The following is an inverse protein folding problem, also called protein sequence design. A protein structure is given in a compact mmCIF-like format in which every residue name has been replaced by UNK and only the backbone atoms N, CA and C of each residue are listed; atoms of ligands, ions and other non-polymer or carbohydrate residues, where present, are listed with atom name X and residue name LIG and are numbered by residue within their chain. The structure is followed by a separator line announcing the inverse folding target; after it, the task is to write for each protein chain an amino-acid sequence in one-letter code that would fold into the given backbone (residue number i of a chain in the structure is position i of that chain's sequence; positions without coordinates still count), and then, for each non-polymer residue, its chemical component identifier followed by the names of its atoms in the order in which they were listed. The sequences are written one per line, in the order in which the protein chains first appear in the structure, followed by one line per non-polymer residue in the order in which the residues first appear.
data_IF_099573857642
#
_entry.id   IF_099573857642
#
_cell.length_a   1.000
_cell.length_b   1.000
_cell.length_c   1.000
_cell.angle_alpha   90.00
_cell.angle_beta   90.00
_cell.angle_gamma   90.00
#
_symmetry.space_group_name_H-M   'P 1'
#
loop_
_entity.id
_entity.type
_entity.pdbx_description
1 polymer ?
#
# COMPACT_ATOMS: atom_id res chain seq x y z
N UNK A 1 -67.73 -28.14 -22.33
CA UNK A 1 -67.53 -27.88 -20.99
C UNK A 1 -65.57 -28.63 -20.59
N UNK A 2 -65.07 -27.40 -20.45
CA UNK A 2 -64.83 -26.02 -20.10
C UNK A 2 -62.77 -26.19 -20.43
N UNK A 3 -62.91 -25.17 -21.50
CA UNK A 3 -62.79 -23.56 -21.08
C UNK A 3 -61.99 -23.06 -19.30
N UNK A 4 -60.95 -24.31 -19.25
CA UNK A 4 -59.89 -23.85 -18.60
C UNK A 4 -58.66 -23.26 -18.66
N UNK A 5 -58.99 -22.12 -18.72
CA UNK A 5 -57.94 -21.21 -17.95
C UNK A 5 -56.36 -21.22 -18.52
N UNK A 6 -56.83 -20.78 -19.99
CA UNK A 6 -55.65 -19.87 -20.73
C UNK A 6 -54.76 -18.74 -19.55
N UNK A 7 -55.47 -18.41 -19.11
CA UNK A 7 -55.43 -17.33 -17.70
C UNK A 7 -54.26 -18.10 -16.74
N UNK A 8 -54.09 -19.16 -16.99
CA UNK A 8 -53.17 -20.07 -15.72
C UNK A 8 -51.80 -20.02 -16.63
N UNK A 9 -51.83 -20.39 -17.96
CA UNK A 9 -50.57 -20.61 -18.42
C UNK A 9 -50.04 -18.95 -18.98
N UNK A 10 -51.09 -18.28 -18.70
CA UNK A 10 -50.04 -17.11 -19.18
C UNK A 10 -49.44 -16.14 -17.92
N UNK A 11 -50.09 -16.81 -16.58
CA UNK A 11 -49.39 -16.35 -15.20
C UNK A 11 -47.78 -17.14 -15.09
N UNK A 12 -47.99 -18.30 -15.05
CA UNK A 12 -47.18 -19.24 -14.91
C UNK A 12 -45.94 -18.99 -16.10
N UNK A 13 -45.82 -18.00 -17.39
CA UNK A 13 -44.79 -17.72 -18.46
C UNK A 13 -44.82 -16.59 -17.80
N UNK A 14 -45.44 -15.79 -17.21
CA UNK A 14 -44.82 -14.63 -16.82
C UNK A 14 -43.90 -14.09 -15.56
N UNK A 15 -44.51 -15.22 -14.67
CA UNK A 15 -43.16 -15.85 -13.66
C UNK A 15 -42.23 -15.86 -13.98
N UNK A 16 -42.22 -17.01 -14.96
CA UNK A 16 -40.74 -17.52 -15.32
C UNK A 16 -39.83 -16.35 -15.70
N UNK A 17 -40.17 -15.04 -16.24
CA UNK A 17 -39.49 -14.31 -17.04
C UNK A 17 -39.13 -12.97 -16.21
N UNK A 18 -39.49 -13.41 -14.78
CA UNK A 18 -38.32 -11.93 -13.87
C UNK A 18 -37.72 -12.52 -12.82
N UNK A 19 -36.78 -13.35 -13.00
CA UNK A 19 -35.60 -13.28 -12.69
C UNK A 19 -34.60 -12.25 -13.09
N UNK A 20 -34.97 -11.42 -12.35
CA UNK A 20 -34.62 -9.81 -12.72
C UNK A 20 -32.98 -10.29 -11.83
N UNK A 21 -32.03 -10.62 -12.66
CA UNK A 21 -30.70 -10.89 -12.05
C UNK A 21 -30.12 -9.50 -11.50
N UNK A 22 -30.51 -9.26 -10.47
CA UNK A 22 -29.96 -8.56 -9.78
C UNK A 22 -28.14 -9.22 -9.42
N UNK A 23 -27.44 -8.39 -10.28
CA UNK A 23 -25.94 -8.19 -10.47
C UNK A 23 -26.07 -7.34 -8.86
N UNK A 24 -25.78 -7.61 -7.58
CA UNK A 24 -24.84 -7.07 -7.03
C UNK A 24 -23.78 -6.48 -7.44
N UNK A 25 -23.66 -4.97 -7.95
CA UNK A 25 -22.66 -4.41 -8.05
C UNK A 25 -21.90 -4.31 -6.91
N UNK A 26 -20.30 -5.20 -6.73
CA UNK A 26 -19.88 -5.23 -5.44
C UNK A 26 -19.34 -3.48 -5.67
N UNK A 27 -19.31 -3.28 -4.15
CA UNK A 27 -19.19 -1.97 -4.10
C UNK A 27 -17.79 -1.58 -4.21
N UNK A 28 -17.22 -0.98 -5.01
CA UNK A 28 -16.11 -0.86 -5.00
C UNK A 28 -15.17 0.27 -4.24
N UNK A 29 -14.03 -0.34 -3.46
CA UNK A 29 -13.20 0.48 -2.82
C UNK A 29 -12.86 1.75 -3.02
N UNK A 30 -13.07 3.28 -2.52
CA UNK A 30 -12.96 4.11 -3.15
C UNK A 30 -11.09 4.17 -2.54
N UNK A 31 -10.32 5.19 -2.82
CA UNK A 31 -9.32 5.47 -2.56
C UNK A 31 -9.51 6.05 -0.64
N UNK A 32 -10.41 7.64 -0.86
CA UNK A 32 -11.31 8.06 0.56
C UNK A 32 -11.51 6.90 1.36
N UNK A 33 -12.57 5.92 0.69
CA UNK A 33 -13.27 5.05 1.70
C UNK A 33 -11.80 4.42 2.69
N UNK A 34 -10.51 3.77 1.39
CA UNK A 34 -9.70 2.78 2.11
C UNK A 34 -8.80 3.76 2.92
N UNK A 35 -8.49 4.84 2.36
CA UNK A 35 -7.62 5.88 3.36
C UNK A 35 -8.48 6.52 4.79
N UNK A 36 -9.59 5.91 5.02
CA UNK A 36 -9.91 6.19 6.51
C UNK A 36 -9.65 5.40 7.44
N UNK A 37 -8.80 4.34 6.88
CA UNK A 37 -8.55 2.94 7.50
C UNK A 37 -6.59 3.62 8.49
N UNK A 38 -6.19 4.60 7.99
CA UNK A 38 -5.24 5.03 8.29
C UNK A 38 -5.11 6.55 9.43
N UNK A 39 -4.27 6.71 9.77
CA UNK A 39 -4.12 8.11 10.74
C UNK A 39 -3.51 8.90 9.79
N UNK A 40 -3.31 8.75 8.47
CA UNK A 40 -2.02 9.89 7.59
C UNK A 40 -3.79 9.63 6.65
N UNK A 41 -4.59 10.07 6.99
CA UNK A 41 -5.98 9.64 6.11
C UNK A 41 -5.93 11.09 4.53
N UNK A 42 -5.64 12.78 4.83
CA UNK A 42 -5.08 12.97 3.90
C UNK A 42 -3.77 12.88 2.95
N UNK A 43 -2.91 12.57 3.70
CA UNK A 43 -1.39 12.11 3.15
C UNK A 43 -2.01 11.03 1.74
N UNK A 44 -2.31 9.80 2.48
CA UNK A 44 -3.05 8.32 1.81
C UNK A 44 -3.97 8.68 0.23
N UNK A 45 -4.54 10.04 0.58
CA UNK A 45 -5.38 10.10 -0.34
C UNK A 45 -4.58 10.96 -1.24
N UNK A 46 -3.43 11.88 -0.95
CA UNK A 46 -3.12 12.59 -1.88
C UNK A 46 -1.98 11.38 -2.78
N UNK A 47 -1.09 10.85 -2.15
CA UNK A 47 -0.49 9.74 -2.80
C UNK A 47 -1.06 8.57 -3.44
N UNK A 48 -2.13 7.98 -3.32
CA UNK A 48 -2.75 7.31 -3.84
C UNK A 48 -3.54 7.62 -5.02
N UNK A 49 -4.45 9.09 -4.80
CA UNK A 49 -5.15 9.51 -6.18
C UNK A 49 -4.05 10.36 -7.05
N UNK A 50 -2.56 10.33 -6.90
CA UNK A 50 -1.62 10.59 -7.82
C UNK A 50 -1.58 9.42 -9.04
N UNK A 51 -1.76 8.88 -8.69
CA UNK A 51 -1.36 7.30 -9.12
C UNK A 51 -2.64 7.05 -9.77
N UNK A 52 -2.57 6.77 -11.35
CA UNK A 52 -3.56 6.46 -12.28
C UNK A 52 -4.36 5.01 -12.16
N UNK A 53 -2.91 4.32 -11.48
CA UNK A 53 -3.35 2.96 -10.73
C UNK A 53 -4.93 2.42 -10.02
N UNK A 54 -4.71 3.91 -9.27
CA UNK A 54 -5.52 3.94 -7.94
C UNK A 54 -7.29 3.72 -9.12
N UNK A 55 -7.27 4.31 -9.97
CA UNK A 55 -8.30 4.37 -10.92
C UNK A 55 -8.50 2.62 -11.57
N UNK A 56 -8.01 2.28 -11.32
CA UNK A 56 -8.23 0.60 -11.66
C UNK A 56 -8.15 -0.56 -10.32
N UNK A 57 -7.81 0.10 -8.81
CA UNK A 57 -7.61 -0.70 -7.95
C UNK A 57 -9.11 -0.66 -7.61
N UNK A 58 -9.82 -2.14 -7.77
CA UNK A 58 -11.22 -2.14 -6.94
C UNK A 58 -11.64 -2.59 -5.59
N UNK A 59 -10.54 -2.92 -4.61
CA UNK A 59 -10.93 -3.55 -4.17
C UNK A 59 -9.82 -3.11 -3.08
N UNK A 60 -10.00 -3.60 -1.78
CA UNK A 60 -8.69 -3.19 -0.76
C UNK A 60 -7.46 -3.49 -0.86
N UNK A 61 -6.86 -5.08 -1.45
CA UNK A 61 -6.27 -5.82 -1.45
C UNK A 61 -5.42 -4.74 -2.90
N UNK A 62 -6.06 -4.12 -3.98
CA UNK A 62 -5.05 -3.91 -4.78
C UNK A 62 -4.59 -2.16 -4.25
N UNK A 63 -5.34 -1.52 -3.27
CA UNK A 63 -4.84 -0.42 -2.86
C UNK A 63 -3.69 -0.41 -1.54
N UNK A 64 -3.97 -1.71 -1.23
CA UNK A 64 -2.38 -1.95 -0.34
C UNK A 64 -1.45 -2.26 -1.21
N UNK A 65 -1.71 -3.04 -2.09
CA UNK A 65 -0.10 -3.40 -3.25
C UNK A 65 0.12 -2.21 -4.15
N UNK A 66 -0.81 -0.81 -4.24
CA UNK A 66 -0.37 0.00 -4.87
C UNK A 66 0.40 0.85 -3.49
N UNK A 67 -0.24 1.13 -2.22
CA UNK A 67 0.63 1.77 -1.28
C UNK A 67 2.21 1.07 -0.89
N UNK A 68 2.27 -0.39 -1.08
CA UNK A 68 3.68 -0.95 -0.99
C UNK A 68 4.25 -0.56 -1.92
N UNK A 69 3.87 -0.59 -3.38
CA UNK A 69 4.62 0.35 -4.27
C UNK A 69 4.90 1.33 -3.99
N UNK A 70 4.57 2.62 -3.80
CA UNK A 70 4.75 3.99 -3.47
C UNK A 70 5.77 3.88 -2.49
N UNK A 71 5.48 2.90 -1.25
CA UNK A 71 6.41 2.49 -0.34
C UNK A 71 8.15 2.44 -1.20
N UNK A 72 8.16 1.38 -1.94
CA UNK A 72 8.90 0.90 -2.05
C UNK A 72 9.99 1.96 -3.44
N UNK A 73 8.90 2.67 -3.99
CA UNK A 73 9.83 3.79 -4.62
C UNK A 73 10.09 5.03 -3.86
N UNK A 74 9.90 5.63 -2.71
CA UNK A 74 10.15 6.31 -1.74
C UNK A 74 11.20 5.59 -1.23
N UNK A 75 11.58 4.41 -0.94
CA UNK A 75 13.08 3.71 -0.26
C UNK A 75 14.04 3.57 -1.28
N UNK A 76 13.58 3.48 -2.85
CA UNK A 76 14.95 3.40 -3.67
C UNK A 76 14.88 5.04 -4.19
N UNK A 77 14.01 6.22 -3.66
CA UNK A 77 14.66 7.17 -3.64
C UNK A 77 15.62 7.52 -2.50
N UNK A 78 15.38 7.44 -1.37
CA UNK A 78 16.25 7.67 -0.58
C UNK A 78 17.38 6.58 -0.51
N UNK A 79 17.56 5.46 -0.70
CA UNK A 79 18.56 4.66 -1.19
C UNK A 79 19.57 5.61 -2.39
N UNK A 80 18.96 6.25 -2.94
CA UNK A 80 19.37 6.83 -4.37
C UNK A 80 20.15 8.33 -4.24
N UNK A 81 19.47 8.67 -2.83
CA UNK A 81 19.75 10.22 -2.27
C UNK A 81 21.20 9.57 -1.34
N UNK A 82 20.96 8.52 -0.43
CA UNK A 82 22.00 8.59 0.72
C UNK A 82 23.54 8.13 -0.55
N UNK A 83 23.38 7.15 -1.63
CA UNK A 83 24.39 7.23 -2.38
C UNK A 83 24.94 8.43 -2.98
N UNK A 84 24.59 9.27 -3.06
CA UNK A 84 25.02 10.64 -3.58
C UNK A 84 25.17 11.77 -2.42
N UNK A 85 24.88 11.43 -1.26
CA UNK A 85 25.71 12.27 -0.15
C UNK A 85 27.06 11.41 -0.17
N UNK A 86 27.35 10.68 -0.37
CA UNK A 86 28.95 10.48 -0.76
C UNK A 86 29.71 11.74 -1.45
N UNK A 87 29.49 12.37 -2.13
CA UNK A 87 29.96 13.61 -3.27
C UNK A 87 29.64 14.81 -2.46
N UNK A 88 28.75 15.03 -1.83
CA UNK A 88 28.34 16.36 -1.42
C UNK A 88 29.23 16.72 -0.37
N UNK A 89 29.83 18.12 -0.66
CA UNK A 89 30.89 18.90 0.26
C UNK A 89 30.10 19.09 2.09
N UNK A 90 30.52 18.47 2.89
CA UNK A 90 29.63 18.67 3.90
C UNK A 90 28.70 17.14 3.75
N UNK A 91 29.04 16.43 3.39
CA UNK A 91 28.15 14.48 2.98
C UNK A 91 28.53 14.16 4.45
N UNK A 92 28.00 13.01 4.68
CA UNK A 92 28.16 11.82 5.99
C UNK A 92 29.51 10.83 5.52
N UNK A 93 29.61 10.46 6.63
CA UNK A 93 30.88 9.54 6.58
C UNK A 93 30.22 8.62 5.77
N UNK A 94 31.56 7.64 5.26
CA UNK A 94 31.52 6.60 3.84
C UNK A 94 30.99 5.50 4.89
N UNK A 95 31.19 4.82 6.17
CA UNK A 95 30.89 3.88 6.95
C UNK A 95 29.02 4.17 7.06
N UNK A 96 28.85 5.63 7.52
CA UNK A 96 27.60 5.88 7.80
C UNK A 96 26.55 5.55 6.40
N UNK A 97 27.37 6.33 5.27
CA UNK A 97 26.64 6.39 4.17
C UNK A 97 25.98 4.51 3.05
N UNK A 98 27.30 3.32 4.03
CA UNK A 98 27.20 2.40 3.54
C UNK A 98 26.15 1.81 4.65
N UNK A 99 25.69 1.99 5.68
CA UNK A 99 25.08 1.46 6.53
C UNK A 99 23.87 2.16 6.17
N UNK A 100 23.28 2.75 6.04
CA UNK A 100 22.04 3.33 5.61
C UNK A 100 21.84 2.91 4.34
N UNK A 101 22.51 3.42 3.35
CA UNK A 101 22.05 2.43 1.73
C UNK A 101 21.88 1.09 2.06
N UNK A 102 22.43 0.13 2.95
CA UNK A 102 21.97 -0.89 2.85
C UNK A 102 20.84 -1.41 3.74
N UNK A 103 20.36 -0.65 4.58
CA UNK A 103 19.07 -0.26 5.66
C UNK A 103 17.71 -0.02 4.05
N UNK A 104 18.41 1.02 3.66
CA UNK A 104 17.36 1.41 2.36
C UNK A 104 16.76 0.21 1.47
N UNK A 105 18.31 -0.53 1.01
CA UNK A 105 17.84 -1.25 -0.16
C UNK A 105 17.36 -2.45 0.65
N UNK A 106 17.31 -2.75 1.94
CA UNK A 106 16.95 -4.13 2.89
C UNK A 106 15.25 -3.48 2.76
N UNK A 107 14.64 -2.14 3.30
CA UNK A 107 13.90 -1.84 3.04
C UNK A 107 12.81 -2.50 1.69
N UNK A 108 13.43 -1.59 0.68
CA UNK A 108 12.80 -1.63 -0.77
C UNK A 108 12.51 -3.22 -0.80
N UNK A 109 13.23 -4.41 -0.76
CA UNK A 109 13.22 -5.52 -0.94
C UNK A 109 12.13 -6.14 0.01
N UNK A 110 11.99 -5.80 1.11
CA UNK A 110 10.98 -6.19 1.97
C UNK A 110 9.52 -5.43 1.40
N UNK A 111 9.48 -4.48 1.16
CA UNK A 111 8.02 -3.71 0.70
C UNK A 111 7.63 -4.40 -0.74
N UNK A 112 8.77 -4.73 -1.51
CA UNK A 112 8.54 -5.93 -2.79
C UNK A 112 7.97 -7.08 -2.37
N UNK A 113 8.88 -8.05 -1.52
CA UNK A 113 8.35 -8.99 -0.79
C UNK A 113 6.53 -9.11 -0.39
N UNK A 114 6.80 -7.85 0.37
CA UNK A 114 5.42 -8.23 1.05
C UNK A 114 4.56 -7.80 -0.55
N UNK A 115 5.00 -6.96 -1.11
CA UNK A 115 3.53 -6.90 -1.96
C UNK A 115 3.58 -8.08 -3.15
N UNK A 116 4.57 -8.70 -3.34
CA UNK A 116 4.20 -9.75 -3.60
C UNK A 116 3.24 -11.33 -2.89
N UNK A 117 3.27 -10.83 -1.66
CA UNK A 117 2.96 -11.79 -0.51
C UNK A 117 1.20 -11.69 -0.48
N UNK A 118 0.81 -9.83 -1.14
CA UNK A 118 -0.47 -10.16 -1.24
C UNK A 118 -0.47 -10.35 -2.10
N UNK A 119 0.21 -10.27 -3.61
CA UNK A 119 -0.63 -10.58 -4.79
C UNK A 119 -0.98 -12.30 -5.44
N UNK A 120 -0.10 -12.74 -4.77
CA UNK A 120 0.02 -13.96 -4.77
C UNK A 120 -0.21 -15.14 -4.11
N UNK A 121 0.05 -14.68 -3.16
CA UNK A 121 -0.54 -15.80 -1.61
C UNK A 121 -1.27 -15.31 -0.95
N UNK A 122 -1.81 -13.93 -1.15
CA UNK A 122 -3.25 -13.65 -0.19
C UNK A 122 -2.15 -13.46 1.23
N UNK A 123 -1.09 -13.30 1.23
CA UNK A 123 -0.88 -13.74 2.58
C UNK A 123 -0.65 -12.05 3.42
N UNK A 124 -1.44 -11.64 3.80
CA UNK A 124 -1.26 -10.34 4.52
C UNK A 124 -0.50 -10.14 5.67
N UNK A 125 -0.63 -11.24 6.70
CA UNK A 125 -0.13 -11.15 7.64
C UNK A 125 1.56 -11.54 7.52
N UNK A 126 2.02 -12.24 6.61
CA UNK A 126 3.88 -12.00 6.41
C UNK A 126 3.96 -10.29 5.36
N UNK A 127 2.85 -9.78 4.36
CA UNK A 127 2.71 -8.58 4.41
C UNK A 127 3.32 -7.53 4.90
N UNK A 128 2.70 -7.55 6.67
CA UNK A 128 2.43 -6.66 7.66
C UNK A 128 3.84 -6.85 8.24
N UNK A 129 4.75 -8.39 8.10
CA UNK A 129 6.17 -8.22 8.70
C UNK A 129 6.96 -7.81 8.28
N UNK A 130 6.77 -7.70 6.44
CA UNK A 130 7.87 -7.76 6.23
C UNK A 130 7.49 -5.56 5.73
N UNK A 131 6.73 -4.90 5.71
CA UNK A 131 6.09 -3.97 6.07
C UNK A 131 6.99 -2.99 7.24
N UNK A 132 6.44 -4.10 8.25
CA UNK A 132 7.20 -3.42 9.77
C UNK A 132 8.71 -3.71 9.60
N UNK A 133 9.14 -4.59 8.90
CA UNK A 133 10.97 -4.86 9.35
C UNK A 133 11.24 -3.40 8.00
N UNK A 134 10.70 -3.23 7.08
CA UNK A 134 10.81 -2.25 5.97
C UNK A 134 10.87 -0.74 6.72
N UNK A 135 10.18 -0.52 7.72
CA UNK A 135 9.66 0.88 8.38
C UNK A 135 11.13 1.11 9.37
N UNK A 136 11.61 -0.17 9.93
CA UNK A 136 12.57 -0.14 10.97
C UNK A 136 13.63 0.02 10.32
N UNK A 137 14.16 -0.63 9.32
CA UNK A 137 14.95 -0.74 8.60
C UNK A 137 15.58 1.24 8.30
N UNK A 138 14.25 1.99 7.46
CA UNK A 138 14.36 3.07 7.43
C UNK A 138 14.87 4.09 8.51
N UNK A 139 14.12 3.70 9.69
CA UNK A 139 13.80 4.60 10.79
C UNK A 139 15.40 4.32 11.77
N UNK A 140 16.23 3.09 11.12
CA UNK A 140 17.29 2.84 11.71
C UNK A 140 18.60 3.03 11.28
N UNK A 141 18.22 3.88 9.56
CA UNK A 141 19.36 4.02 8.77
C UNK A 141 20.68 4.88 9.38
N UNK A 142 19.97 5.63 10.16
CA UNK A 142 20.80 6.42 10.99
C UNK A 142 21.43 6.77 12.50
N UNK A 143 21.24 5.47 13.05
CA UNK A 143 21.53 4.90 14.17
C UNK A 143 22.92 5.05 13.99
N UNK A 144 23.62 3.89 13.36
CA UNK A 144 25.48 4.30 13.27
C UNK A 144 26.16 5.33 12.90
N UNK A 145 24.96 6.39 12.76
CA UNK A 145 25.27 7.52 12.10
C UNK A 145 25.56 8.61 13.44
N UNK A 146 24.49 8.59 14.14
CA UNK A 146 24.57 9.61 15.39
C UNK A 146 25.88 9.84 16.75
N UNK A 147 26.92 9.02 16.34
CA UNK A 147 27.85 8.87 16.92
C UNK A 147 28.61 9.55 16.28
N UNK A 148 28.90 10.32 15.11
CA UNK A 148 29.68 11.09 14.28
C UNK A 148 29.44 12.65 14.03
N UNK A 149 30.38 13.73 14.48
CA UNK A 149 30.30 15.09 14.28
C UNK A 149 29.78 15.28 13.03
N UNK A 150 28.74 16.30 12.24
CA UNK A 150 28.58 16.31 10.82
C UNK A 150 27.69 14.94 10.46
N UNK A 151 27.42 13.81 10.93
CA UNK A 151 26.77 12.96 10.62
C UNK A 151 25.11 13.37 10.20
N UNK A 152 24.16 14.26 10.30
CA UNK A 152 22.80 14.38 9.96
C UNK A 152 22.81 15.24 9.00
N UNK A 153 22.55 14.91 7.58
CA UNK A 153 21.86 15.51 6.54
C UNK A 153 20.70 15.60 6.80
N UNK A 154 20.16 16.99 7.01
CA UNK A 154 18.58 17.12 7.42
C UNK A 154 17.84 16.66 6.16
N UNK A 155 17.59 17.00 5.58
CA UNK A 155 17.31 16.13 3.88
C UNK A 155 17.15 14.64 4.18
N UNK A 156 17.85 13.67 5.17
CA UNK A 156 18.13 12.78 5.08
C UNK A 156 16.74 12.10 6.12
N UNK A 157 16.47 12.90 7.03
CA UNK A 157 15.33 12.95 7.97
C UNK A 157 14.06 12.74 7.23
N UNK A 158 13.90 13.67 6.22
CA UNK A 158 12.96 14.37 5.37
C UNK A 158 12.56 12.55 4.73
N UNK A 159 13.63 11.89 3.96
CA UNK A 159 13.42 10.60 3.23
C UNK A 159 13.11 9.90 4.44
N UNK A 160 13.34 9.40 5.28
CA UNK A 160 13.45 8.74 6.62
C UNK A 160 11.78 8.74 6.85
N UNK A 161 11.31 10.07 7.24
CA UNK A 161 9.73 10.56 7.23
C UNK A 161 8.96 9.94 6.10
N UNK A 162 9.20 10.07 5.21
CA UNK A 162 8.52 9.85 4.09
C UNK A 162 8.41 8.28 3.56
N UNK A 163 8.81 7.78 3.97
CA UNK A 163 9.08 6.36 4.12
C UNK A 163 8.27 5.77 5.03
N UNK A 164 8.61 6.01 6.24
CA UNK A 164 7.47 5.71 7.57
C UNK A 164 6.56 5.91 7.07
N UNK A 165 5.70 7.08 6.70
CA UNK A 165 4.44 7.36 6.38
C UNK A 165 3.82 6.80 5.59
N UNK A 166 4.65 6.55 4.60
CA UNK A 166 4.02 5.67 3.07
C UNK A 166 4.02 4.06 4.10
N UNK A 167 4.52 3.44 4.24
CA UNK A 167 5.17 2.12 5.72
C UNK A 167 3.71 2.49 6.20
N UNK A 168 3.48 2.99 6.87
CA UNK A 168 2.24 3.33 7.89
C UNK A 168 0.67 2.73 7.16
N UNK A 169 0.80 3.72 5.97
CA UNK A 169 -0.19 3.53 4.82
C UNK A 169 -0.83 2.16 4.29
N UNK A 170 0.56 1.80 4.09
CA UNK A 170 0.53 0.49 3.77
C UNK A 170 0.42 -1.05 4.41
N UNK A 171 0.68 -0.49 5.46
CA UNK A 171 0.28 -1.45 7.09
C UNK A 171 -1.23 -1.40 7.33
N UNK A 172 -2.11 -0.02 7.10
CA UNK A 172 -3.27 0.02 8.17
C UNK A 172 -4.27 -0.47 6.21
N UNK A 173 -3.52 -0.15 5.29
CA UNK A 173 -4.57 -0.70 3.80
C UNK A 173 -4.22 -2.28 4.16
N UNK A 174 -3.40 -2.87 4.45
CA UNK A 174 -2.99 -4.56 4.43
C UNK A 174 -3.93 -4.80 5.72
N UNK A 175 -4.03 -3.97 6.96
CA UNK A 175 -5.50 -4.56 7.58
C UNK A 175 -6.35 -4.74 7.38
N UNK A 176 -6.74 -3.69 6.92
CA UNK A 176 -7.81 -3.54 6.22
C UNK A 176 -8.74 -4.54 5.23
N UNK A 177 -7.65 -4.88 4.31
CA UNK A 177 -7.97 -6.28 3.35
C UNK A 177 -7.99 -7.14 4.01
N UNK A 178 -7.91 -7.81 5.45
CA UNK A 178 -8.12 -9.34 6.02
C UNK A 178 -9.47 -8.75 7.00
N UNK A 179 -10.10 -7.31 6.99
CA UNK A 179 -11.44 -7.23 7.48
C UNK A 179 -12.56 -8.13 7.11
N UNK A 180 -13.09 -9.13 7.70
CA UNK A 180 -14.71 -9.24 7.11
C UNK A 180 -15.66 -8.21 7.21
N UNK A 181 -15.54 -7.48 6.53
CA UNK A 181 -16.55 -6.49 6.17
C UNK A 181 -17.57 -5.70 6.90
N UNK A 182 -18.42 -4.62 6.78
CA UNK A 182 -19.37 -5.15 5.22
C UNK A 182 -19.35 -5.00 3.97
#
# INVERSE_FOLDING_TARGET
MAAVSLRLVVVVVVAAAVTLSVRSAAATVTVEDACRHTKHEAYCVKVLSARPESKAAADMPALAELALSLAAESGAEAASFVRNLEKMPGGMPPECLEGCLAKFQDAVAELRRSKAALEERRDAVGAKVGVSEARADGDTCMEECQKVEGGAAPDIVDRIGELGKLCAVALALTDASMSKRP
#
